data_IF_621934091868
#
_entry.id   IF_621934091868
#
_cell.length_a   1.000
_cell.length_b   1.000
_cell.length_c   1.000
_cell.angle_alpha   90.00
_cell.angle_beta   90.00
_cell.angle_gamma   90.00
#
_symmetry.space_group_name_H-M   'P 1'
#
loop_
_entity.id
_entity.type
_entity.pdbx_description
1 polymer ?
#
# COMPACT_ATOMS: atom_id res chain seq x y z
N UNK A 1 16.58 0.22 -8.55
CA UNK A 1 16.39 0.75 -7.48
C UNK A 1 16.86 0.86 -6.08
N UNK A 2 16.26 1.81 -5.40
CA UNK A 2 16.80 1.19 -3.70
C UNK A 2 15.44 0.32 -3.29
N UNK A 3 15.35 -0.64 -2.60
CA UNK A 3 15.17 -1.62 -2.37
C UNK A 3 13.53 -1.19 -1.06
N UNK A 4 12.52 -1.36 -1.44
CA UNK A 4 11.24 -0.86 -0.85
C UNK A 4 10.79 -1.92 0.33
N UNK A 5 10.90 -1.66 1.70
CA UNK A 5 10.61 -2.57 3.01
C UNK A 5 8.57 -2.83 3.18
N UNK A 6 8.46 -3.95 3.43
CA UNK A 6 7.22 -3.82 3.94
C UNK A 6 7.03 -2.75 5.25
N UNK A 7 6.27 -1.97 5.53
CA UNK A 7 6.15 -1.19 6.55
C UNK A 7 5.74 -1.84 7.68
N UNK A 8 6.31 -1.34 8.99
CA UNK A 8 5.62 -1.62 10.32
C UNK A 8 4.50 -0.67 10.69
N UNK A 9 4.03 0.83 10.27
CA UNK A 9 2.76 1.28 10.36
C UNK A 9 2.28 1.31 9.05
N UNK A 10 0.47 0.50 8.99
CA UNK A 10 -0.14 1.10 8.07
C UNK A 10 -1.28 2.41 8.36
N UNK A 11 -1.45 3.38 7.54
CA UNK A 11 -2.91 4.24 8.03
C UNK A 11 -3.46 4.24 7.25
N UNK A 12 -4.99 4.22 7.07
CA UNK A 12 -5.79 4.93 6.08
C UNK A 12 -5.61 6.23 5.76
N UNK A 13 -5.22 6.67 4.69
CA UNK A 13 -5.57 8.12 4.11
C UNK A 13 -6.98 8.55 4.36
N UNK A 14 -7.44 9.62 5.34
CA UNK A 14 -8.85 10.18 4.90
C UNK A 14 -8.65 11.64 4.49
N UNK A 15 -9.83 11.59 3.35
CA UNK A 15 -9.86 12.80 2.96
C UNK A 15 -10.84 13.83 2.86
N UNK A 16 -10.74 15.09 3.80
CA UNK A 16 -11.81 16.03 4.36
C UNK A 16 -12.90 16.48 2.74
N UNK A 17 -12.12 17.24 1.95
CA UNK A 17 -12.87 17.35 0.49
C UNK A 17 -12.54 16.12 -0.96
N UNK A 18 -13.80 15.68 -1.20
CA UNK A 18 -13.62 14.36 -1.89
C UNK A 18 -13.16 15.29 -3.22
N UNK A 19 -13.25 16.22 -3.67
CA UNK A 19 -12.96 17.17 -4.87
C UNK A 19 -11.64 17.54 -4.87
N UNK A 20 -10.55 17.21 -3.87
CA UNK A 20 -9.28 16.97 -3.98
C UNK A 20 -8.66 15.63 -4.09
N UNK A 21 -9.49 15.06 -4.55
CA UNK A 21 -9.32 13.49 -4.15
C UNK A 21 -7.53 13.10 -5.24
N UNK A 22 -7.96 13.54 -6.98
CA UNK A 22 -6.96 13.94 -7.68
C UNK A 22 -5.79 14.49 -7.52
N UNK A 23 -5.61 15.60 -6.31
CA UNK A 23 -4.85 16.34 -6.56
C UNK A 23 -4.21 15.20 -4.68
N UNK A 24 -4.85 14.75 -4.06
CA UNK A 24 -4.39 13.63 -3.13
C UNK A 24 -3.22 12.78 -3.70
N UNK A 25 -3.73 12.13 -4.65
CA UNK A 25 -3.27 10.88 -5.10
C UNK A 25 -1.61 11.34 -6.17
N UNK A 26 -1.50 12.38 -6.92
CA UNK A 26 -0.66 12.97 -6.84
C UNK A 26 0.03 13.58 -6.08
N UNK A 27 -0.06 14.23 -5.12
CA UNK A 27 1.05 14.49 -3.57
C UNK A 27 1.24 13.01 -2.93
N UNK A 28 0.59 12.06 -2.72
CA UNK A 28 0.77 10.34 -2.19
C UNK A 28 1.93 9.92 -2.98
N UNK A 29 2.23 10.13 -4.21
CA UNK A 29 2.58 9.29 -5.27
C UNK A 29 3.93 10.21 -5.92
N UNK A 30 4.41 11.57 -5.58
CA UNK A 30 5.15 12.43 -5.62
C UNK A 30 6.04 12.21 -3.67
N UNK A 31 5.45 12.12 -2.90
CA UNK A 31 6.28 11.48 -1.63
C UNK A 31 6.92 10.57 -1.51
N UNK A 32 6.02 9.66 -2.18
CA UNK A 32 6.11 8.16 -1.97
C UNK A 32 7.61 7.74 -2.93
N UNK A 33 8.06 8.42 -3.94
CA UNK A 33 9.33 9.23 -4.92
C UNK A 33 10.58 9.72 -4.04
N UNK A 34 9.81 10.47 -3.39
CA UNK A 34 10.80 10.79 -2.62
C UNK A 34 11.55 10.11 -1.16
N UNK A 35 10.64 8.72 -0.99
CA UNK A 35 10.91 7.61 -0.28
C UNK A 35 10.31 8.06 0.92
N UNK A 36 9.77 9.16 1.43
CA UNK A 36 8.80 9.38 2.65
C UNK A 36 7.99 8.59 3.42
N UNK A 37 7.32 7.77 2.07
CA UNK A 37 5.96 7.06 2.77
C UNK A 37 6.16 5.97 1.55
N UNK A 38 5.65 4.64 1.89
CA UNK A 38 4.72 3.52 0.71
C UNK A 38 3.36 3.97 0.19
N UNK A 39 2.99 3.90 -0.25
CA UNK A 39 1.36 4.43 -0.76
C UNK A 39 0.85 2.73 -1.39
N UNK A 40 -0.42 2.71 -1.33
CA UNK A 40 -1.05 1.28 -0.75
C UNK A 40 -2.24 1.67 -1.31
N UNK A 41 -2.67 1.37 -2.95
CA UNK A 41 -4.14 1.29 -3.70
C UNK A 41 -4.63 0.17 -3.38
N UNK A 42 -5.83 -0.08 -2.39
CA UNK A 42 -6.91 -1.23 -2.68
C UNK A 42 -8.22 -1.38 -3.77
N UNK A 43 -7.25 -2.53 -3.79
CA UNK A 43 -8.42 -3.00 -5.45
C UNK A 43 -9.46 -2.80 -5.65
N UNK A 44 -10.61 -2.93 -3.99
CA UNK A 44 -11.82 -2.40 -3.40
C UNK A 44 -11.73 -1.37 -2.53
N UNK A 45 -12.73 -0.45 -2.69
CA UNK A 45 -12.69 0.86 -2.03
C UNK A 45 -11.82 2.04 -2.62
N UNK A 46 -11.81 3.27 -2.21
CA UNK A 46 -11.61 4.89 -2.35
C UNK A 46 -10.38 5.41 -1.71
N UNK A 47 -10.34 4.54 -0.05
CA UNK A 47 -9.31 5.14 0.81
C UNK A 47 -7.49 4.85 -0.01
N UNK A 48 -7.21 5.53 0.04
CA UNK A 48 -5.72 5.47 -0.07
C UNK A 48 -5.01 4.59 1.45
N UNK A 49 -3.87 3.98 1.21
CA UNK A 49 -3.11 3.24 2.54
C UNK A 49 -1.53 4.32 2.69
N UNK A 50 -1.62 4.43 3.31
CA UNK A 50 0.15 4.66 3.79
C UNK A 50 0.87 3.91 4.65
N UNK A 51 2.32 2.83 4.20
CA UNK A 51 2.79 2.65 4.81
C UNK A 51 4.35 3.36 4.97
N UNK A 52 4.57 2.96 6.45
CA UNK A 52 5.57 4.11 7.52
C UNK A 52 6.43 2.96 8.25
N UNK A 53 7.81 3.46 8.37
CA UNK A 53 8.77 2.60 9.28
C UNK A 53 8.49 3.11 10.57
N UNK A 54 8.47 4.53 10.65
CA UNK A 54 8.18 4.96 12.22
C UNK A 54 6.95 6.00 11.96
N UNK A 55 6.56 5.89 13.11
CA UNK A 55 5.11 7.10 13.67
C UNK A 55 5.36 8.52 12.55
N UNK A 56 6.77 9.12 12.85
CA UNK A 56 7.10 10.44 12.84
C UNK A 56 7.04 10.82 10.87
N UNK A 57 6.95 10.06 10.82
CA UNK A 57 6.83 10.18 9.09
C UNK A 57 5.56 10.34 8.64
N UNK A 58 4.27 9.66 9.08
CA UNK A 58 2.91 10.31 9.48
C UNK A 58 3.14 11.55 9.48
N UNK A 59 3.21 12.40 10.65
CA UNK A 59 3.44 13.61 10.91
C UNK A 59 4.19 14.75 9.69
N UNK A 60 5.35 14.32 9.26
CA UNK A 60 6.32 14.75 8.32
C UNK A 60 5.07 15.11 6.74
N UNK A 61 4.62 13.48 6.70
CA UNK A 61 3.48 13.71 5.53
C UNK A 61 2.58 14.64 5.30
N UNK A 62 1.54 14.30 6.58
CA UNK A 62 0.33 14.97 6.49
C UNK A 62 1.03 16.81 6.70
N UNK A 63 2.25 16.78 7.19
CA UNK A 63 2.46 18.50 7.29
C UNK A 63 2.97 19.23 5.48
N UNK A 64 3.41 18.22 4.84
CA UNK A 64 4.16 18.35 3.84
C UNK A 64 2.61 18.08 2.76
N UNK A 65 2.33 17.76 2.87
CA UNK A 65 1.02 17.48 2.01
C UNK A 65 -0.19 18.77 2.21
N UNK A 66 -0.21 19.39 3.36
CA UNK A 66 -1.14 20.46 3.86
C UNK A 66 -0.04 21.99 3.42
N UNK A 67 1.19 21.74 3.44
CA UNK A 67 2.04 22.79 2.96
C UNK A 67 2.09 23.03 1.26
N UNK A 68 2.46 22.03 0.95
CA UNK A 68 2.89 21.96 -0.29
C UNK A 68 1.40 21.71 -1.56
N UNK A 69 0.65 21.57 -0.95
CA UNK A 69 -0.50 20.84 -1.96
C UNK A 69 -2.10 21.36 -1.29
N UNK A 70 -2.04 21.94 -0.34
CA UNK A 70 -2.85 22.50 0.66
C UNK A 70 -4.39 21.54 0.80
N UNK A 71 -3.86 20.34 0.86
CA UNK A 71 -4.94 19.31 0.61
C UNK A 71 -4.95 18.86 2.68
N UNK A 72 -5.96 19.29 3.17
CA UNK A 72 -5.81 18.85 4.33
C UNK A 72 -6.70 17.68 4.66
N UNK A 73 -5.52 16.47 5.25
CA UNK A 73 -5.91 14.77 5.27
C UNK A 73 -5.65 14.84 6.61
N UNK A 74 -6.31 13.31 7.32
CA UNK A 74 -6.21 12.76 8.28
C UNK A 74 -5.77 11.20 8.20
N UNK A 75 -4.77 10.90 9.05
CA UNK A 75 -4.66 9.05 9.42
C UNK A 75 -5.55 8.79 10.24
N UNK A 76 -6.06 7.27 10.02
CA UNK A 76 -7.03 6.83 10.61
C UNK A 76 -5.97 5.42 10.59
N UNK A 77 -6.30 4.03 11.82
CA UNK A 77 -6.02 3.11 11.79
C UNK A 77 -6.10 2.35 10.40
N UNK A 78 -5.54 1.94 9.52
CA UNK A 78 -5.71 0.59 8.06
C UNK A 78 -6.67 -0.23 9.13
N UNK A 79 -7.21 -0.78 7.98
CA UNK A 79 -7.93 -2.57 8.65
C UNK A 79 -6.40 -3.52 8.05
N UNK A 80 -5.50 -3.18 8.47
CA UNK A 80 -4.66 -4.27 7.95
C UNK A 80 -3.52 -4.03 8.99
N UNK A 81 -2.34 -5.27 9.27
CA UNK A 81 -1.38 -5.06 9.64
C UNK A 81 0.02 -5.46 8.78
N UNK A 82 -0.05 -5.80 7.99
CA UNK A 82 0.85 -5.53 6.93
C UNK A 82 0.89 -5.65 5.22
N UNK A 83 1.87 -5.15 4.71
CA UNK A 83 1.26 -5.37 3.09
C UNK A 83 2.59 -6.40 2.17
N UNK A 84 2.19 -7.04 1.71
CA UNK A 84 3.73 -7.75 1.13
C UNK A 84 3.35 -7.86 -0.25
N UNK A 85 4.17 -7.49 -1.20
CA UNK A 85 4.04 -7.87 -2.59
C UNK A 85 4.18 -9.46 -3.10
N UNK A 86 2.92 -9.48 -4.20
CA UNK A 86 2.55 -11.30 -4.46
C UNK A 86 3.62 -11.14 -5.96
N UNK A 87 3.93 -12.57 -6.26
CA UNK A 87 4.73 -13.10 -7.35
C UNK A 87 4.52 -13.66 -6.93
N UNK A 88 4.23 -14.83 -8.71
CA UNK A 88 4.50 -16.24 -9.23
C UNK A 88 5.31 -16.49 -10.61
N UNK A 89 5.83 -17.39 -10.06
CA UNK A 89 6.86 -17.94 -11.89
C UNK A 89 6.01 -18.29 -12.72
N UNK A 90 4.62 -18.89 -12.35
CA UNK A 90 3.43 -18.96 -13.58
C UNK A 90 2.46 -17.75 -13.53
N UNK A 91 2.14 -17.01 -14.71
CA UNK A 91 1.71 -16.07 -14.07
C UNK A 91 -0.01 -15.92 -14.44
N UNK A 92 -0.44 -17.43 -14.78
CA UNK A 92 -2.02 -17.80 -14.59
C UNK A 92 -2.13 -18.10 -13.44
N UNK A 93 -1.03 -18.36 -12.22
CA UNK A 93 -1.35 -18.97 -10.79
C UNK A 93 -1.45 -17.40 -10.34
N UNK A 94 -1.00 -16.51 -10.66
CA UNK A 94 -0.99 -14.80 -9.99
C UNK A 94 -2.37 -14.38 -10.49
N UNK A 95 -2.44 -14.54 -11.94
CA UNK A 95 -4.11 -14.32 -12.12
C UNK A 95 -5.19 -14.85 -11.47
N UNK A 96 -5.06 -15.59 -11.24
CA UNK A 96 -5.82 -16.97 -10.41
C UNK A 96 -6.22 -16.35 -8.88
N UNK A 97 -4.80 -16.16 -8.73
CA UNK A 97 -4.94 -15.51 -6.92
C UNK A 97 -5.44 -13.75 -6.88
N UNK A 98 -5.07 -13.37 -8.03
CA UNK A 98 -5.38 -11.72 -7.75
C UNK A 98 -7.10 -11.99 -8.28
N UNK A 99 -7.96 -12.78 -8.39
CA UNK A 99 -9.03 -12.88 -9.24
C UNK A 99 -10.09 -13.20 -7.99
N UNK A 100 -9.48 -14.33 -6.98
CA UNK A 100 -9.91 -15.22 -5.97
C UNK A 100 -10.02 -13.83 -4.77
N UNK A 101 -8.82 -13.09 -4.75
CA UNK A 101 -8.91 -12.50 -3.41
C UNK A 101 -8.58 -10.62 -3.37
N UNK A 102 -9.23 -10.23 -4.54
CA UNK A 102 -9.11 -8.66 -4.85
C UNK A 102 -9.66 -7.80 -3.34
N UNK A 103 -10.33 -8.08 -2.55
CA UNK A 103 -11.18 -7.66 -1.37
C UNK A 103 -10.00 -7.30 -0.32
N UNK A 104 -8.74 -8.08 -0.40
CA UNK A 104 -7.59 -8.26 0.54
C UNK A 104 -6.35 -7.99 -0.55
N UNK A 105 -6.73 -7.58 -1.30
CA UNK A 105 -5.41 -6.98 -2.53
C UNK A 105 -5.62 -5.56 -2.72
N UNK A 106 -4.04 -4.98 -2.66
CA UNK A 106 -3.83 -3.60 -3.51
C UNK A 106 -2.69 -3.20 -4.53
N UNK A 107 -2.41 -2.04 -5.12
CA UNK A 107 -1.87 -1.96 -5.70
C UNK A 107 -0.51 -1.16 -5.31
N UNK A 108 0.98 -1.01 -5.10
CA UNK A 108 1.66 0.00 -4.64
C UNK A 108 1.52 1.17 -6.16
N UNK A 109 2.63 2.22 -5.68
CA UNK A 109 2.53 3.09 -6.66
C UNK A 109 3.24 2.69 -7.99
N UNK A 110 3.53 1.52 -8.28
CA UNK A 110 4.80 1.66 -9.59
C UNK A 110 3.19 0.00 -10.45
N UNK A 111 2.26 -0.17 -9.59
CA UNK A 111 1.20 -0.62 -9.82
C UNK A 111 1.29 -2.50 -9.95
N UNK A 112 2.54 -2.59 -8.82
CA UNK A 112 2.91 -3.93 -8.17
C UNK A 112 2.13 -4.50 -7.40
N UNK A 113 1.27 -5.69 -7.69
CA UNK A 113 0.17 -5.96 -6.71
C UNK A 113 0.94 -6.45 -5.03
N UNK A 114 -0.21 -6.19 -4.31
CA UNK A 114 0.17 -6.16 -2.97
C UNK A 114 -0.76 -6.58 -2.48
N UNK A 115 -0.28 -7.81 -1.39
CA UNK A 115 -1.57 -8.74 -0.64
C UNK A 115 -1.56 -7.40 1.15
N UNK A 116 -2.68 -7.10 1.43
CA UNK A 116 -2.88 -6.04 2.33
C UNK A 116 -3.15 -7.26 2.93
N UNK A 117 -3.05 -7.59 4.42
CA UNK A 117 -3.10 -8.75 5.22
C UNK A 117 -3.62 -7.94 6.78
N UNK A 118 -4.72 -8.03 7.41
CA UNK A 118 -5.89 -8.08 8.45
C UNK A 118 -4.94 -8.06 9.47
N UNK A 119 -4.54 -9.55 9.61
CA UNK A 119 -3.82 -9.52 10.54
C UNK A 119 -3.06 -11.54 10.16
N UNK A 120 -1.83 -11.50 11.14
CA UNK A 120 -0.89 -12.81 10.62
C UNK A 120 -1.48 -14.17 10.74
N UNK A 121 -2.99 -14.19 10.83
CA UNK A 121 -3.32 -15.73 10.19
C UNK A 121 -3.75 -15.67 9.49
N UNK A 122 -4.43 -15.00 8.69
CA UNK A 122 -4.53 -14.66 7.20
C UNK A 122 -3.73 -14.56 6.12
N UNK A 123 -2.57 -13.98 6.59
CA UNK A 123 -1.38 -14.22 5.60
C UNK A 123 -1.03 -15.59 6.13
N UNK A 124 -1.04 -16.23 7.07
CA UNK A 124 -0.43 -17.55 6.43
C UNK A 124 -1.33 -18.38 5.73
N UNK A 125 -2.37 -18.59 6.49
CA UNK A 125 -3.35 -19.73 5.70
C UNK A 125 -3.73 -19.11 4.40
N UNK A 126 -3.23 -18.33 4.06
CA UNK A 126 -3.89 -17.39 2.50
C UNK A 126 -2.41 -18.44 2.04
N UNK A 127 -1.37 -18.37 2.07
CA UNK A 127 0.02 -18.83 1.91
C UNK A 127 -0.27 -20.43 1.75
N UNK A 128 -0.32 -20.64 2.64
CA UNK A 128 -0.93 -22.49 2.62
C UNK A 128 -1.86 -23.00 1.36
N UNK A 129 -2.48 -21.84 1.39
CA UNK A 129 -3.69 -22.08 0.29
C UNK A 129 -3.01 -22.42 -1.26
N UNK A 130 -1.89 -21.08 -1.16
CA UNK A 130 -1.46 -21.09 -2.28
C UNK A 130 -0.13 -20.61 -2.47
N UNK A 131 0.00 -22.06 -2.71
CA UNK A 131 1.82 -22.31 -1.99
C UNK A 131 2.56 -21.58 -3.54
N UNK A 132 1.90 -21.52 -4.78
CA UNK A 132 2.98 -21.08 -5.84
C UNK A 132 2.99 -19.53 -5.55
N UNK A 133 2.33 -18.86 -4.59
CA UNK A 133 2.22 -17.10 -4.69
C UNK A 133 3.36 -16.91 -3.62
N UNK A 134 4.25 -16.38 -3.98
CA UNK A 134 5.28 -15.69 -2.89
C UNK A 134 4.93 -14.04 -2.72
N UNK A 135 5.08 -14.38 -1.36
CA UNK A 135 4.82 -12.97 -0.45
C UNK A 135 5.47 -12.11 0.17
N UNK A 136 6.10 -11.68 -0.56
CA UNK A 136 7.71 -11.12 -0.15
C UNK A 136 7.42 -9.76 1.03
N UNK A 137 8.43 -9.70 1.86
CA UNK A 137 8.43 -8.14 2.51
C UNK A 137 9.55 -7.49 2.14
N UNK A 138 9.91 -7.45 0.83
CA UNK A 138 10.48 -6.24 0.51
C UNK A 138 10.44 -6.37 -1.41
N UNK A 139 10.76 -5.33 -2.06
CA UNK A 139 10.52 -5.14 -3.60
C UNK A 139 11.74 -4.49 -3.54
N UNK A 140 12.07 -4.79 -5.35
CA UNK A 140 12.59 -3.85 -5.79
C UNK A 140 11.87 -3.32 -7.11
N UNK A 141 11.98 -2.17 -7.06
CA UNK A 141 11.38 -1.17 -7.78
C UNK A 141 12.19 -1.54 -9.22
N UNK A 142 12.08 -1.86 -10.50
CA UNK A 142 12.44 -1.86 -11.49
C UNK A 142 13.02 -0.60 -12.22
N UNK A 143 14.12 -0.03 -12.21
CA UNK A 143 14.31 1.08 -12.56
C UNK A 143 14.10 1.27 -14.34
#
# INVERSE_FOLDING_TARGET
>A
GIPSFAPEILRRVVLTDPMKAKQLRRALEDLAEEGVAQVFRPMLGADWIVGVVGALQLDVLQARIDAEYKIPIRFEPAPYVTARWISSPDPKRLKDFIEANQSTLGHDRDDSPVFLARDTFSLRFTAERWPEITFATTHQSAS
#
